data_IF_691343348692
#
_entry.id   IF_691343348692
#
_cell.length_a   1.000
_cell.length_b   1.000
_cell.length_c   1.000
_cell.angle_alpha   90.00
_cell.angle_beta   90.00
_cell.angle_gamma   90.00
#
_symmetry.space_group_name_H-M   'P 1'
#
loop_
_entity.id
_entity.type
_entity.pdbx_description
1 polymer ?
#
# COMPACT_ATOMS: atom_id res chain seq x y z
N UNK A 1 -12.96 47.26 -49.65
CA UNK A 1 -13.31 46.88 -49.03
C UNK A 1 -13.01 45.84 -48.02
N UNK A 2 -12.23 45.57 -46.87
CA UNK A 2 -12.89 45.22 -45.60
C UNK A 2 -13.20 43.97 -45.78
N UNK A 3 -12.81 42.48 -45.04
CA UNK A 3 -12.20 42.44 -43.63
C UNK A 3 -11.93 41.34 -43.36
N UNK A 4 -10.75 40.77 -42.84
CA UNK A 4 -10.61 39.29 -42.25
C UNK A 4 -11.40 38.87 -41.13
N UNK A 5 -11.77 37.45 -41.79
CA UNK A 5 -12.18 36.67 -40.53
C UNK A 5 -11.45 35.28 -41.05
N UNK A 6 -10.58 34.97 -39.80
CA UNK A 6 -10.17 34.60 -38.54
C UNK A 6 -11.41 33.20 -38.19
N UNK A 7 -10.17 32.00 -38.56
CA UNK A 7 -10.75 30.72 -37.77
C UNK A 7 -9.48 30.86 -37.39
N UNK A 8 -8.63 31.21 -36.35
CA UNK A 8 -8.47 30.45 -34.85
C UNK A 8 -9.28 29.66 -34.44
N UNK A 9 -8.40 29.13 -32.94
CA UNK A 9 -9.02 28.26 -32.12
C UNK A 9 -10.23 27.25 -32.48
N UNK A 10 -10.25 25.83 -32.09
CA UNK A 10 -9.46 25.29 -30.97
C UNK A 10 -8.50 24.28 -30.77
N UNK A 11 -6.95 24.14 -30.42
CA UNK A 11 -6.38 23.29 -30.06
C UNK A 11 -7.14 22.76 -29.12
N UNK A 12 -7.71 21.82 -28.86
CA UNK A 12 -8.21 21.27 -27.17
C UNK A 12 -7.25 20.77 -26.76
N UNK A 13 -7.03 21.54 -25.18
CA UNK A 13 -5.65 21.55 -24.75
C UNK A 13 -6.63 20.22 -23.48
N UNK A 14 -6.50 19.57 -23.50
CA UNK A 14 -7.21 18.24 -22.44
C UNK A 14 -7.09 17.01 -22.60
N UNK A 15 -6.10 16.85 -22.87
CA UNK A 15 -5.42 15.32 -23.21
C UNK A 15 -3.86 14.94 -21.76
N UNK A 16 -3.88 16.14 -20.92
CA UNK A 16 -2.53 15.88 -20.06
C UNK A 16 -2.57 15.71 -18.73
N UNK A 17 -3.69 14.83 -17.99
CA UNK A 17 -3.80 14.89 -16.42
C UNK A 17 -3.40 13.43 -15.85
N UNK A 18 -3.09 12.71 -17.01
CA UNK A 18 -2.94 11.34 -16.56
C UNK A 18 -1.87 10.64 -15.82
N UNK A 19 -0.92 12.05 -15.45
CA UNK A 19 0.94 11.41 -15.37
C UNK A 19 0.87 11.43 -13.62
N UNK A 20 -0.47 11.70 -12.35
CA UNK A 20 -0.57 11.84 -11.31
C UNK A 20 -0.79 11.28 -10.26
N UNK A 21 -1.19 9.56 -11.06
CA UNK A 21 -1.48 8.37 -11.01
C UNK A 21 -0.78 7.30 -9.49
N UNK A 22 0.42 7.93 -9.64
CA UNK A 22 1.57 7.07 -8.64
C UNK A 22 2.28 7.98 -7.49
N UNK A 23 1.62 8.65 -6.90
CA UNK A 23 1.81 9.20 -5.59
C UNK A 23 2.27 8.38 -4.54
N UNK A 24 2.50 9.10 -2.90
CA UNK A 24 2.85 8.20 -2.02
C UNK A 24 1.75 7.38 -1.42
N UNK A 25 1.72 6.48 -0.64
CA UNK A 25 1.12 5.04 -0.03
C UNK A 25 0.66 6.53 1.22
N UNK A 26 -0.74 6.19 1.35
CA UNK A 26 -1.30 6.91 3.01
C UNK A 26 -1.27 6.28 3.92
N UNK A 27 -1.19 6.98 5.55
CA UNK A 27 -0.97 6.21 6.75
C UNK A 27 -1.96 4.70 6.52
N UNK A 28 -3.09 4.95 6.30
CA UNK A 28 -3.83 3.83 6.68
C UNK A 28 -3.21 2.80 5.40
N UNK A 29 -2.91 2.87 4.13
CA UNK A 29 -2.05 1.84 3.37
C UNK A 29 -1.08 1.47 3.96
N UNK A 30 -0.24 1.57 4.37
CA UNK A 30 1.17 1.79 4.96
C UNK A 30 0.74 0.33 6.29
N UNK A 31 -1.16 0.94 6.97
CA UNK A 31 -0.97 0.07 8.15
C UNK A 31 -1.31 -1.24 7.62
N UNK A 32 -1.93 -0.85 6.78
CA UNK A 32 -3.02 -2.31 6.05
C UNK A 32 -1.90 -3.12 5.56
N UNK A 33 -0.27 -2.29 4.94
CA UNK A 33 0.72 -3.48 3.90
C UNK A 33 1.21 -4.05 5.08
N UNK A 34 1.40 -3.16 6.58
CA UNK A 34 2.39 -3.68 7.00
C UNK A 34 1.51 -5.02 7.93
N UNK A 35 0.70 -4.85 8.08
CA UNK A 35 -0.62 -5.98 8.76
C UNK A 35 -0.14 -7.39 8.02
N UNK A 36 -0.75 -7.06 6.50
CA UNK A 36 -0.75 -7.70 5.99
C UNK A 36 0.79 -9.11 5.85
N UNK A 37 1.90 -8.08 5.81
CA UNK A 37 3.53 -8.63 6.29
C UNK A 37 3.74 -9.43 7.28
N UNK A 38 2.93 -9.02 8.93
CA UNK A 38 2.61 -9.81 10.15
C UNK A 38 1.87 -11.14 9.25
N UNK A 39 0.37 -11.03 8.78
CA UNK A 39 -0.15 -12.29 8.81
C UNK A 39 0.70 -12.88 7.69
N UNK A 40 1.24 -12.70 6.87
CA UNK A 40 2.41 -13.91 6.21
C UNK A 40 2.96 -14.61 6.50
N UNK A 41 4.07 -13.93 7.47
CA UNK A 41 5.07 -14.34 8.49
C UNK A 41 4.47 -15.19 9.68
N UNK A 42 3.03 -15.51 9.53
CA UNK A 42 2.61 -16.07 10.93
C UNK A 42 1.89 -17.15 9.79
N UNK A 43 1.23 -17.22 8.89
CA UNK A 43 0.83 -18.17 7.86
C UNK A 43 1.59 -19.40 8.65
N UNK A 44 2.65 -19.93 8.67
CA UNK A 44 3.08 -20.81 8.88
C UNK A 44 3.72 -20.89 10.38
N UNK A 45 2.98 -20.32 11.28
CA UNK A 45 3.15 -20.55 12.61
C UNK A 45 2.36 -21.65 12.97
N UNK A 46 3.37 -23.03 13.22
CA UNK A 46 2.20 -24.29 13.84
C UNK A 46 1.47 -24.26 14.93
N UNK A 47 1.64 -23.11 16.10
CA UNK A 47 0.59 -22.41 17.15
C UNK A 47 -0.64 -21.89 16.44
N UNK A 48 -0.90 -21.93 15.72
CA UNK A 48 -2.04 -21.10 15.09
C UNK A 48 -3.19 -22.43 14.20
N UNK A 49 -2.24 -23.46 13.61
CA UNK A 49 -2.76 -24.13 12.69
C UNK A 49 -3.44 -25.24 13.20
N UNK A 50 -3.07 -25.17 14.65
CA UNK A 50 -4.01 -26.37 15.45
C UNK A 50 -5.12 -25.17 16.19
N UNK A 51 -5.49 -24.30 15.85
CA UNK A 51 -6.25 -23.69 16.52
C UNK A 51 -7.65 -23.30 15.94
N UNK A 52 -8.73 -23.59 16.71
CA UNK A 52 -9.68 -23.34 16.05
C UNK A 52 -10.33 -21.54 15.37
N UNK A 53 -10.88 -22.13 13.74
CA UNK A 53 -10.83 -20.08 13.34
C UNK A 53 -10.89 -19.38 14.20
N UNK A 54 -11.71 -19.14 14.66
CA UNK A 54 -12.41 -17.96 15.56
C UNK A 54 -11.34 -17.63 16.66
N UNK A 55 -10.21 -18.67 17.10
CA UNK A 55 -8.91 -18.31 18.13
C UNK A 55 -7.85 -18.16 17.13
N UNK A 56 -7.27 -18.72 16.13
CA UNK A 56 -6.78 -18.27 15.36
C UNK A 56 -6.74 -17.04 15.03
N UNK A 57 -7.91 -16.63 14.56
CA UNK A 57 -8.27 -15.15 14.07
C UNK A 57 -7.94 -14.13 15.34
N UNK A 58 -8.33 -14.34 16.69
CA UNK A 58 -8.32 -13.44 17.86
C UNK A 58 -6.81 -13.24 18.38
N UNK A 59 -5.95 -14.80 18.20
CA UNK A 59 -4.53 -14.63 17.91
C UNK A 59 -3.48 -13.97 17.01
N UNK A 60 -3.88 -13.30 15.90
CA UNK A 60 -3.47 -12.88 14.82
C UNK A 60 -3.83 -11.48 14.81
N UNK A 61 -5.01 -11.43 15.48
CA UNK A 61 -5.32 -9.94 15.70
C UNK A 61 -4.34 -9.36 17.11
N UNK A 62 -4.32 -9.90 18.12
CA UNK A 62 -3.59 -9.91 19.58
C UNK A 62 -2.07 -9.81 19.04
N UNK A 63 -1.22 -10.45 17.69
CA UNK A 63 -0.04 -10.76 17.47
C UNK A 63 0.27 -9.08 16.09
N UNK A 64 -0.93 -8.48 16.12
CA UNK A 64 -0.92 -7.28 15.33
C UNK A 64 -0.85 -5.89 15.92
N UNK A 65 -1.71 -6.27 17.38
CA UNK A 65 -1.62 -5.50 18.16
C UNK A 65 -0.37 -4.97 19.01
N UNK A 66 0.32 -6.27 19.22
CA UNK A 66 1.42 -6.05 19.93
C UNK A 66 2.34 -5.67 19.28
N UNK A 67 2.31 -5.49 18.03
CA UNK A 67 3.59 -5.16 16.68
C UNK A 67 3.24 -3.85 17.20
N UNK A 68 1.93 -3.17 16.77
CA UNK A 68 1.67 -1.99 16.73
C UNK A 68 1.89 -0.90 18.02
N UNK A 69 2.31 -1.93 19.09
CA UNK A 69 2.24 -0.80 20.50
C UNK A 69 4.16 -1.02 20.71
N UNK A 70 4.85 -1.58 19.42
CA UNK A 70 5.91 -1.67 19.69
C UNK A 70 6.68 -0.09 19.62
N UNK A 71 7.75 0.42 20.40
CA UNK A 71 8.00 2.18 20.37
C UNK A 71 8.90 2.16 18.91
N UNK A 72 9.10 0.94 18.13
CA UNK A 72 9.61 1.67 16.62
C UNK A 72 8.68 1.55 15.66
N UNK A 73 7.06 1.18 16.12
CA UNK A 73 6.20 0.54 15.02
C UNK A 73 6.12 2.12 14.49
N UNK A 74 5.74 3.09 15.08
CA UNK A 74 5.02 4.83 14.35
C UNK A 74 6.80 5.36 13.51
N UNK A 75 7.73 4.82 13.61
CA UNK A 75 8.90 4.99 12.80
C UNK A 75 8.67 4.31 11.72
N UNK A 76 8.65 2.63 11.33
CA UNK A 76 8.10 2.41 10.17
C UNK A 76 7.35 2.58 9.72
N UNK A 77 5.69 2.97 10.39
CA UNK A 77 4.60 3.54 9.61
C UNK A 77 5.23 4.88 8.99
N UNK A 78 5.90 5.92 9.48
CA UNK A 78 6.27 7.07 9.02
C UNK A 78 7.33 7.04 7.57
N UNK A 79 8.28 6.24 7.63
CA UNK A 79 9.02 5.69 6.76
C UNK A 79 8.01 4.87 5.60
N UNK A 80 7.10 4.23 5.60
CA UNK A 80 6.35 3.86 4.90
C UNK A 80 5.54 5.10 4.14
N UNK A 81 5.09 5.87 4.69
CA UNK A 81 4.60 6.90 4.34
C UNK A 81 5.39 7.69 3.00
N UNK A 82 6.59 8.07 3.76
CA UNK A 82 7.42 8.72 3.23
C UNK A 82 8.30 8.09 1.55
N UNK A 83 8.49 6.68 1.92
CA UNK A 83 9.25 5.86 0.74
C UNK A 83 8.18 4.95 0.08
N UNK A 84 7.05 4.30 0.38
CA UNK A 84 6.35 3.84 -0.35
C UNK A 84 5.99 4.13 -1.48
N UNK A 85 5.58 4.28 -2.69
CA UNK A 85 4.62 4.68 -3.54
C UNK A 85 3.59 3.72 -3.54
N UNK A 86 2.14 4.28 -4.16
CA UNK A 86 0.91 3.42 -4.57
C UNK A 86 1.42 2.25 -5.48
N UNK A 87 2.74 2.51 -6.19
CA UNK A 87 2.78 1.08 -7.11
C UNK A 87 3.13 0.01 -6.53
N UNK A 88 4.61 0.35 -5.76
CA UNK A 88 5.09 -0.40 -4.55
C UNK A 88 3.54 -1.12 -3.13
N UNK A 89 3.21 -0.43 -2.88
CA UNK A 89 2.16 -0.64 -2.19
C UNK A 89 1.09 -1.87 -2.86
N UNK A 90 0.31 -1.31 -4.21
CA UNK A 90 -0.30 -2.51 -5.10
C UNK A 90 0.35 -3.87 -5.08
N UNK A 91 1.84 -3.69 -5.27
CA UNK A 91 2.53 -5.04 -5.17
C UNK A 91 2.87 -5.61 -4.25
N UNK A 92 3.20 -5.09 -3.07
CA UNK A 92 3.12 -5.91 -2.18
C UNK A 92 1.90 -6.63 -1.28
N UNK A 93 0.91 -5.61 -1.46
CA UNK A 93 -0.61 -6.25 -1.41
C UNK A 93 -1.02 -7.42 -2.11
N UNK A 94 -0.81 -8.01 -3.11
CA UNK A 94 -0.73 -9.08 -4.38
C UNK A 94 0.33 -10.08 -3.95
N UNK A 95 1.34 -9.66 -2.89
CA UNK A 95 2.43 -10.64 -2.49
C UNK A 95 1.60 -11.88 -2.02
N UNK A 96 1.92 -13.26 -2.56
CA UNK A 96 1.50 -14.37 -1.77
C UNK A 96 2.80 -14.83 -0.60
N UNK A 97 3.66 -14.32 -0.35
CA UNK A 97 4.85 -14.59 0.82
C UNK A 97 5.28 -13.74 0.88
N UNK A 98 5.92 -13.25 2.31
CA UNK A 98 7.22 -12.20 2.48
C UNK A 98 8.37 -11.85 1.58
N UNK A 99 8.91 -13.04 0.76
CA UNK A 99 9.99 -12.63 -0.20
C UNK A 99 9.21 -12.23 -1.10
N UNK A 100 8.29 -12.39 -1.75
CA UNK A 100 7.64 -11.78 -2.90
C UNK A 100 7.36 -10.64 -2.76
N UNK A 101 6.80 -10.22 -1.12
CA UNK A 101 6.34 -8.77 -0.64
C UNK A 101 7.62 -7.67 -0.61
N UNK A 102 8.66 -8.68 -0.23
CA UNK A 102 10.17 -7.80 -0.24
C UNK A 102 10.41 -7.05 -1.23
N UNK A 103 10.25 -8.13 -2.37
CA UNK A 103 10.56 -7.72 -3.57
C UNK A 103 10.06 -6.52 -4.47
N UNK A 104 9.20 -6.18 -3.76
CA UNK A 104 7.85 -5.12 -4.08
C UNK A 104 8.40 -3.80 -3.62
N UNK A 105 9.18 -3.56 -2.60
CA UNK A 105 9.91 -2.68 -1.73
C UNK A 105 11.38 -2.35 -1.86
N UNK A 106 12.15 -3.41 -1.93
CA UNK A 106 13.84 -3.37 -2.46
C UNK A 106 13.82 -2.56 -3.60
#
# INVERSE_FOLDING_TARGET
>A
MLRRVSRLFLASPLLLLAVACNGKATREQCVEMLDKYVDMTMADDPTLADLPAAEARAAREMKKALRKAEPGYARVEGQCEAEISKREYRCAMKAPNPETWQACID
#
